data_IF_442747933806
#
_entry.id   IF_442747933806
#
_cell.length_a   1.000
_cell.length_b   1.000
_cell.length_c   1.000
_cell.angle_alpha   90.00
_cell.angle_beta   90.00
_cell.angle_gamma   90.00
#
_symmetry.space_group_name_H-M   'P 1'
#
loop_
_entity.id
_entity.type
_entity.pdbx_description
1 polymer ?
#
# COMPACT_ATOMS: atom_id res chain seq x y z
N UNK A 1 61.34 7.39 20.34
CA UNK A 1 61.53 6.35 19.04
C UNK A 1 60.85 6.80 17.80
N UNK A 2 61.56 7.68 16.79
CA UNK A 2 60.39 8.31 15.70
C UNK A 2 59.92 7.23 15.10
N UNK A 3 58.60 7.04 14.59
CA UNK A 3 58.02 6.54 13.11
C UNK A 3 57.59 7.29 12.19
N UNK A 4 57.55 7.47 11.18
CA UNK A 4 57.22 8.46 10.29
C UNK A 4 57.06 7.83 9.22
N UNK A 5 56.07 8.21 8.36
CA UNK A 5 56.20 7.71 7.02
C UNK A 5 55.79 6.96 6.06
N UNK A 6 54.63 7.13 4.77
CA UNK A 6 54.56 6.52 3.82
C UNK A 6 54.19 5.37 3.40
N UNK A 7 52.65 5.39 2.81
CA UNK A 7 52.38 4.37 2.35
C UNK A 7 51.67 5.11 1.14
N UNK A 8 52.38 5.44 -0.46
CA UNK A 8 52.10 5.44 -1.72
C UNK A 8 50.85 4.44 -2.92
N UNK A 9 50.22 5.27 -3.52
CA UNK A 9 49.41 4.91 -4.18
C UNK A 9 50.43 4.54 -5.21
N UNK A 10 49.62 3.33 -6.39
CA UNK A 10 50.08 3.53 -7.77
C UNK A 10 48.32 2.97 -8.44
N UNK A 11 48.45 3.66 -9.51
CA UNK A 11 47.27 3.52 -10.41
C UNK A 11 47.98 2.35 -12.10
N UNK A 12 47.60 2.47 -13.46
CA UNK A 12 46.22 1.49 -13.15
C UNK A 12 46.66 -0.09 -14.46
N UNK A 13 46.20 -1.19 -14.35
CA UNK A 13 46.42 -1.83 -15.60
C UNK A 13 45.46 -2.01 -15.73
N UNK A 14 44.94 -2.16 -17.27
CA UNK A 14 43.97 -3.03 -18.55
C UNK A 14 44.90 -3.78 -19.01
N UNK A 15 43.83 -5.37 -19.43
CA UNK A 15 43.59 -6.20 -20.03
C UNK A 15 42.73 -6.69 -20.24
N UNK A 16 42.32 -7.77 -21.11
CA UNK A 16 41.27 -7.69 -22.27
C UNK A 16 40.01 -8.61 -22.07
N UNK A 17 39.63 -8.32 -22.75
CA UNK A 17 38.25 -8.92 -22.93
C UNK A 17 38.32 -10.49 -23.22
N UNK A 18 37.43 -11.57 -22.80
CA UNK A 18 36.90 -12.76 -23.43
C UNK A 18 35.90 -13.41 -22.72
N UNK A 19 34.02 -13.25 -22.73
CA UNK A 19 33.50 -14.60 -23.02
C UNK A 19 32.29 -13.88 -23.34
N UNK A 20 31.85 -14.86 -24.58
CA UNK A 20 30.69 -15.35 -25.45
C UNK A 20 29.88 -15.55 -24.90
N UNK A 21 28.94 -14.83 -24.12
CA UNK A 21 27.34 -15.04 -23.17
C UNK A 21 26.73 -14.88 -24.88
N UNK A 22 26.12 -15.99 -25.44
CA UNK A 22 24.96 -16.71 -26.12
C UNK A 22 23.65 -15.56 -25.74
N UNK A 23 23.29 -14.87 -26.07
CA UNK A 23 22.17 -14.00 -25.05
C UNK A 23 20.93 -14.61 -26.25
N UNK A 24 19.86 -15.75 -25.92
CA UNK A 24 19.03 -15.68 -26.58
C UNK A 24 17.88 -14.58 -27.27
N UNK A 25 17.82 -14.62 -28.21
CA UNK A 25 16.59 -13.29 -29.03
C UNK A 25 15.23 -13.25 -28.67
N UNK A 26 15.08 -12.65 -27.37
CA UNK A 26 13.61 -12.58 -27.07
C UNK A 26 13.59 -10.69 -27.14
N UNK A 27 12.45 -10.51 -27.73
CA UNK A 27 12.50 -9.25 -28.43
C UNK A 27 12.33 -8.11 -27.74
N UNK A 28 12.89 -7.38 -28.12
CA UNK A 28 13.46 -5.53 -27.63
C UNK A 28 11.90 -5.03 -27.76
N UNK A 29 10.87 -5.03 -27.07
CA UNK A 29 9.65 -4.18 -27.08
C UNK A 29 10.42 -3.18 -26.16
N UNK A 30 10.80 -2.19 -26.81
CA UNK A 30 10.30 -0.47 -26.45
C UNK A 30 9.86 -0.18 -24.61
N UNK A 31 11.41 -0.39 -24.36
CA UNK A 31 11.58 0.64 -22.94
C UNK A 31 11.76 1.99 -23.00
N UNK A 32 11.14 2.60 -24.38
CA UNK A 32 11.02 4.26 -24.12
C UNK A 32 9.83 5.13 -23.73
N UNK A 33 8.86 4.24 -23.25
CA UNK A 33 7.79 4.67 -23.00
C UNK A 33 7.61 5.19 -21.49
N UNK A 34 9.10 4.55 -20.20
CA UNK A 34 8.52 4.85 -19.16
C UNK A 34 8.78 6.27 -18.65
N UNK A 35 9.81 6.56 -19.23
CA UNK A 35 10.41 8.15 -18.86
C UNK A 35 9.09 9.40 -19.27
N UNK A 36 8.70 9.09 -20.51
CA UNK A 36 7.57 9.69 -21.06
C UNK A 36 5.83 9.95 -20.39
N UNK A 37 5.49 8.95 -19.64
CA UNK A 37 4.65 8.42 -18.61
C UNK A 37 4.88 9.28 -17.00
N UNK A 38 6.31 9.90 -16.83
CA UNK A 38 6.48 9.93 -15.91
C UNK A 38 6.48 11.70 -16.11
N UNK A 39 6.99 12.14 -17.17
CA UNK A 39 6.76 13.47 -17.52
C UNK A 39 5.86 14.03 -17.07
N UNK A 40 4.62 13.31 -17.68
CA UNK A 40 3.33 13.84 -18.07
C UNK A 40 2.20 13.58 -16.75
N UNK A 41 2.82 12.86 -15.88
CA UNK A 41 1.80 12.97 -14.52
C UNK A 41 2.78 14.36 -13.50
N UNK A 42 3.72 13.81 -14.19
CA UNK A 42 4.62 15.37 -13.06
C UNK A 42 3.65 16.62 -13.52
N UNK A 43 3.25 16.77 -14.84
CA UNK A 43 2.99 18.11 -15.36
C UNK A 43 1.73 18.38 -14.62
N UNK A 44 0.57 17.50 -14.65
CA UNK A 44 -0.71 17.19 -14.00
C UNK A 44 -0.72 17.31 -12.86
N UNK A 45 0.53 16.93 -12.05
CA UNK A 45 0.54 16.81 -10.49
C UNK A 45 0.68 18.43 -9.95
N UNK A 46 1.60 19.06 -10.78
CA UNK A 46 1.92 20.43 -10.66
C UNK A 46 0.60 21.15 -10.83
N UNK A 47 -0.21 21.10 -11.40
CA UNK A 47 -1.30 22.11 -11.75
C UNK A 47 -2.88 21.32 -11.29
N UNK A 48 -2.66 20.88 -10.11
CA UNK A 48 -3.75 20.47 -9.39
C UNK A 48 -4.50 21.53 -8.86
N UNK A 49 -5.87 21.35 -8.71
CA UNK A 49 -6.48 23.38 -7.95
C UNK A 49 -6.74 22.50 -6.68
N UNK A 50 -7.07 23.77 -5.79
CA UNK A 50 -7.05 23.22 -4.52
C UNK A 50 -8.52 22.76 -4.62
N UNK A 51 -9.62 22.92 -5.38
CA UNK A 51 -11.05 22.38 -5.26
C UNK A 51 -10.82 20.69 -5.61
N UNK A 52 -9.97 20.13 -6.17
CA UNK A 52 -9.42 19.15 -6.94
C UNK A 52 -8.84 18.14 -5.41
N UNK A 53 -7.82 19.04 -4.83
CA UNK A 53 -6.91 18.85 -3.86
C UNK A 53 -7.89 18.66 -2.60
N UNK A 54 -8.86 19.22 -2.37
CA UNK A 54 -10.04 19.35 -1.37
C UNK A 54 -10.91 18.15 -1.61
N UNK A 55 -11.79 17.17 -2.95
CA UNK A 55 -12.11 16.46 -3.43
C UNK A 55 -11.66 15.42 -3.28
N UNK A 56 -10.23 15.06 -3.42
CA UNK A 56 -8.94 13.88 -3.08
C UNK A 56 -8.91 13.82 -1.39
N UNK A 57 -9.50 14.99 -0.72
CA UNK A 57 -9.41 14.09 0.59
C UNK A 57 -10.41 13.71 1.41
N UNK A 58 -11.52 14.51 0.65
CA UNK A 58 -12.86 14.22 0.95
C UNK A 58 -13.57 12.45 0.59
N UNK A 59 -12.94 12.12 -0.92
CA UNK A 59 -13.09 11.09 -0.88
C UNK A 59 -12.53 9.72 -0.42
N UNK A 60 -11.75 10.18 0.38
CA UNK A 60 -10.95 9.14 1.00
C UNK A 60 -11.47 8.85 2.46
N UNK A 61 -11.70 7.52 2.65
CA UNK A 61 -12.57 6.77 3.68
C UNK A 61 -12.30 6.69 4.50
N UNK A 62 -10.38 6.91 4.79
CA UNK A 62 -9.66 7.16 6.08
C UNK A 62 -10.26 8.61 6.92
N UNK A 63 -10.64 9.71 6.20
CA UNK A 63 -10.61 10.90 6.79
C UNK A 63 -11.95 10.90 7.32
N UNK A 64 -12.43 11.74 8.74
CA UNK A 64 -14.15 12.00 9.26
C UNK A 64 -14.84 12.93 8.69
N UNK A 65 -15.94 12.24 7.97
CA UNK A 65 -16.53 13.52 7.08
C UNK A 65 -16.85 14.10 7.66
N UNK A 66 -16.66 15.54 6.72
CA UNK A 66 -16.99 17.10 7.51
C UNK A 66 -16.10 17.60 7.62
N UNK A 67 -14.76 16.38 8.83
CA UNK A 67 -13.44 17.24 9.14
C UNK A 67 -12.35 17.82 8.26
N UNK A 68 -12.64 17.55 6.87
CA UNK A 68 -11.87 18.26 5.88
C UNK A 68 -11.52 19.91 5.88
N UNK A 69 -10.71 20.26 6.03
CA UNK A 69 -10.25 22.07 6.11
C UNK A 69 -8.93 21.95 5.34
N UNK A 70 -8.77 23.24 5.08
CA UNK A 70 -7.71 24.13 4.18
C UNK A 70 -6.44 23.25 4.69
N UNK A 71 -5.76 23.74 5.97
CA UNK A 71 -4.63 22.96 6.39
C UNK A 71 -4.76 21.67 7.97
N UNK A 72 -6.30 21.18 7.80
CA UNK A 72 -5.77 20.15 8.27
C UNK A 72 -6.76 18.90 8.35
N UNK A 73 -7.11 17.48 8.89
CA UNK A 73 -7.84 16.68 8.39
C UNK A 73 -8.07 16.03 9.76
N UNK A 74 -8.91 15.52 10.33
CA UNK A 74 -8.82 14.26 11.71
C UNK A 74 -9.13 12.68 10.67
N UNK A 75 -8.35 12.45 10.89
CA UNK A 75 -8.10 10.75 10.77
C UNK A 75 -9.11 9.88 11.40
N UNK A 76 -10.16 9.46 10.93
CA UNK A 76 -11.46 8.40 11.45
C UNK A 76 -11.03 7.37 12.00
N UNK A 77 -9.46 6.58 11.83
CA UNK A 77 -8.81 5.38 12.60
C UNK A 77 -8.38 5.83 13.84
N UNK A 78 -7.43 6.48 13.43
CA UNK A 78 -6.36 7.10 15.29
C UNK A 78 -7.23 8.25 15.84
N UNK A 79 -8.58 8.62 15.31
CA UNK A 79 -9.10 10.46 15.83
C UNK A 79 -8.16 11.48 15.81
N UNK A 80 -6.63 11.58 15.50
CA UNK A 80 -5.64 12.47 15.56
C UNK A 80 -5.82 13.87 14.40
N UNK A 81 -5.94 14.87 14.90
CA UNK A 81 -5.92 16.04 13.57
C UNK A 81 -4.66 15.81 12.79
N UNK A 82 -4.66 15.52 12.05
CA UNK A 82 -3.21 15.72 11.00
C UNK A 82 -3.13 16.76 10.16
N UNK A 83 -2.40 17.57 10.55
CA UNK A 83 -2.01 19.05 10.14
C UNK A 83 -1.23 18.92 8.78
N UNK A 84 -2.22 19.30 7.51
CA UNK A 84 -1.71 19.78 6.53
C UNK A 84 -0.45 20.60 6.32
N UNK A 85 0.33 20.39 5.09
CA UNK A 85 1.25 20.90 4.16
C UNK A 85 0.42 22.71 4.67
N UNK A 86 1.81 23.53 5.66
CA UNK A 86 1.16 25.03 5.13
C UNK A 86 1.53 25.88 4.17
N UNK A 87 2.05 25.19 3.27
CA UNK A 87 2.42 26.11 1.58
C UNK A 87 1.46 26.12 0.98
N UNK A 88 0.56 24.65 1.07
CA UNK A 88 -1.24 24.95 -0.13
C UNK A 88 -2.27 24.69 0.62
N UNK A 89 -2.96 24.83 0.17
CA UNK A 89 -4.68 24.21 1.00
C UNK A 89 -4.71 22.66 0.30
N UNK A 90 -5.34 22.13 1.09
CA UNK A 90 -5.73 20.56 0.95
C UNK A 90 -4.27 19.91 0.47
N UNK A 91 -2.81 20.09 1.03
CA UNK A 91 -2.13 19.67 -0.06
C UNK A 91 -1.60 18.39 1.19
N UNK A 92 -1.90 17.10 0.84
CA UNK A 92 -2.29 15.48 1.26
C UNK A 92 -1.36 14.97 1.89
N UNK A 93 0.18 15.35 1.26
CA UNK A 93 1.66 15.30 2.18
C UNK A 93 1.84 14.80 3.18
N UNK A 94 1.26 15.39 4.21
CA UNK A 94 1.54 15.00 5.44
C UNK A 94 0.37 13.80 6.07
N UNK A 95 -1.02 14.17 5.28
CA UNK A 95 -1.72 12.96 5.81
C UNK A 95 -1.77 11.76 4.62
N UNK A 96 -0.89 11.86 3.64
CA UNK A 96 -0.39 10.39 3.02
C UNK A 96 1.04 9.59 4.11
N UNK A 97 1.68 10.55 4.64
CA UNK A 97 2.75 10.26 5.64
C UNK A 97 1.88 9.46 6.97
N UNK A 98 1.02 9.96 7.54
CA UNK A 98 -0.07 9.79 8.41
C UNK A 98 -0.53 7.96 8.58
N UNK A 99 -0.81 7.66 7.20
CA UNK A 99 -1.49 6.81 6.45
C UNK A 99 -0.36 5.42 6.76
N UNK A 100 0.81 5.68 6.65
CA UNK A 100 1.70 5.06 6.12
C UNK A 100 2.41 4.49 7.93
N UNK A 101 1.95 5.71 9.03
CA UNK A 101 2.43 4.75 10.00
C UNK A 101 1.90 3.50 10.47
N UNK A 102 2.29 2.65 11.29
CA UNK A 102 2.34 1.64 11.89
C UNK A 102 0.75 1.21 12.27
N UNK A 103 0.55 2.74 13.30
CA UNK A 103 -0.87 2.98 14.20
C UNK A 103 -2.00 2.54 13.03
N UNK A 104 -2.16 3.17 11.90
CA UNK A 104 -3.11 3.33 11.23
C UNK A 104 -3.08 2.25 10.72
N UNK A 105 -2.09 1.36 10.04
CA UNK A 105 -2.03 0.13 9.43
C UNK A 105 -2.18 -1.07 10.19
N UNK A 106 -1.87 -1.13 11.27
CA UNK A 106 -2.02 -1.80 12.84
C UNK A 106 -3.57 -2.17 13.05
N UNK A 107 -4.24 -0.87 13.19
CA UNK A 107 -5.81 -0.47 13.03
C UNK A 107 -6.60 -1.72 12.25
N UNK A 108 -5.93 -0.76 11.07
CA UNK A 108 -6.66 -1.49 9.93
C UNK A 108 -6.27 -2.94 9.63
N UNK A 109 -5.55 -3.29 9.83
CA UNK A 109 -5.26 -4.76 10.06
C UNK A 109 -6.29 -5.57 10.67
N UNK A 110 -6.31 -5.00 12.66
CA UNK A 110 -6.62 -5.80 13.45
C UNK A 110 -8.65 -5.22 12.82
N UNK A 111 -9.18 -4.73 12.43
CA UNK A 111 -10.08 -4.61 11.55
C UNK A 111 -10.72 -5.37 10.61
N UNK A 112 -9.82 -5.99 9.80
CA UNK A 112 -10.02 -6.79 8.78
C UNK A 112 -9.99 -7.83 9.39
N UNK A 113 -8.72 -8.37 10.23
CA UNK A 113 -8.74 -9.55 10.65
C UNK A 113 -9.87 -10.08 11.85
N UNK A 114 -10.70 -8.87 12.77
CA UNK A 114 -12.22 -9.37 13.03
C UNK A 114 -13.16 -9.65 12.25
N UNK A 115 -13.57 -8.84 11.21
CA UNK A 115 -14.14 -9.09 9.58
C UNK A 115 -14.53 -10.43 9.34
N UNK A 116 -13.12 -10.88 9.01
CA UNK A 116 -12.70 -12.08 8.40
C UNK A 116 -12.85 -13.36 9.89
N UNK A 117 -12.89 -13.18 10.60
CA UNK A 117 -13.12 -14.00 11.92
C UNK A 117 -14.92 -14.32 11.66
N UNK A 118 -15.34 -12.95 11.96
CA UNK A 118 -16.56 -12.97 12.29
C UNK A 118 -17.44 -13.78 10.62
N UNK A 119 -16.96 -13.59 9.74
CA UNK A 119 -17.57 -14.48 8.30
C UNK A 119 -17.20 -15.70 8.43
N UNK A 120 -15.80 -16.31 9.14
CA UNK A 120 -15.48 -17.47 9.24
C UNK A 120 -16.13 -18.06 10.21
N UNK A 121 -16.69 -17.45 11.46
CA UNK A 121 -17.60 -18.13 12.22
C UNK A 121 -19.24 -18.35 11.55
N UNK A 122 -19.33 -17.34 11.00
CA UNK A 122 -20.95 -17.63 10.15
C UNK A 122 -20.94 -18.16 9.40
N UNK A 123 -19.65 -19.01 8.89
CA UNK A 123 -20.03 -19.76 7.11
C UNK A 123 -19.90 -21.17 8.12
N UNK A 124 -18.95 -21.71 9.38
CA UNK A 124 -19.23 -22.61 10.20
C UNK A 124 -20.47 -22.78 10.47
N UNK A 125 -21.25 -22.23 11.13
CA UNK A 125 -22.22 -22.36 11.79
C UNK A 125 -23.33 -22.54 10.85
N UNK A 126 -23.20 -21.77 9.22
CA UNK A 126 -23.82 -22.38 8.16
C UNK A 126 -23.79 -23.79 7.78
N UNK A 127 -22.78 -24.27 7.98
CA UNK A 127 -22.23 -25.81 7.54
C UNK A 127 -22.61 -26.77 8.98
N UNK A 128 -22.42 -26.07 9.98
CA UNK A 128 -22.97 -27.09 11.21
C UNK A 128 -24.51 -27.37 11.23
N UNK A 129 -25.27 -26.07 10.47
CA UNK A 129 -27.10 -26.29 10.29
C UNK A 129 -27.20 -27.42 9.59
N UNK A 130 -26.43 -27.03 8.61
CA UNK A 130 -26.74 -27.90 7.10
C UNK A 130 -26.47 -29.48 7.71
N UNK A 131 -25.66 -29.57 8.76
CA UNK A 131 -25.18 -30.98 9.32
C UNK A 131 -26.48 -31.34 9.68
N UNK A 132 -26.68 -30.62 11.10
CA UNK A 132 -27.83 -30.82 11.42
C UNK A 132 -29.09 -31.59 10.67
N UNK A 133 -29.50 -30.75 9.94
CA UNK A 133 -30.27 -30.55 8.69
C UNK A 133 -30.25 -32.51 8.25
N UNK A 134 -28.94 -32.70 7.44
CA UNK A 134 -28.66 -33.84 6.92
C UNK A 134 -28.87 -35.47 8.16
N UNK A 135 -28.27 -34.99 9.15
CA UNK A 135 -28.63 -36.19 9.83
C UNK A 135 -30.03 -36.36 10.30
N UNK A 136 -31.08 -35.09 10.41
CA UNK A 136 -32.26 -35.55 10.78
C UNK A 136 -33.17 -36.41 9.55
N UNK A 137 -33.21 -35.84 8.73
CA UNK A 137 -33.31 -36.44 7.42
C UNK A 137 -33.02 -38.33 7.33
N UNK A 138 -31.53 -38.67 7.63
CA UNK A 138 -30.87 -39.80 8.18
C UNK A 138 -32.10 -40.11 8.86
N UNK A 139 -32.28 -39.81 10.50
CA UNK A 139 -33.09 -40.40 11.23
C UNK A 139 -34.44 -40.97 10.92
N UNK A 140 -34.82 -39.77 9.99
CA UNK A 140 -36.48 -39.94 9.98
C UNK A 140 -36.13 -41.27 8.75
N UNK A 141 -35.14 -41.03 7.85
CA UNK A 141 -35.49 -42.31 6.79
C UNK A 141 -35.17 -43.74 7.70
N UNK A 142 -34.70 -44.07 8.47
CA UNK A 142 -34.30 -45.06 9.43
C UNK A 142 -35.41 -45.45 10.03
N UNK A 143 -36.30 -44.41 10.56
CA UNK A 143 -37.47 -45.33 11.46
C UNK A 143 -38.57 -45.52 10.29
N UNK A 144 -38.82 -45.75 8.84
CA UNK A 144 -39.81 -45.17 8.00
C UNK A 144 -39.83 -47.43 7.49
N UNK A 145 -38.88 -47.77 8.05
CA UNK A 145 -38.13 -49.17 7.26
C UNK A 145 -38.69 -50.33 8.69
#
# INVERSE_FOLDING_TARGET
MTSTITSSSPIPSKQPISDRRTRSSMGTFTLKNAKESKRVNDSRRRHMNNEERKKILEDDPLIEPGSVRPRSVTCRICKVIVKLNGRRNYHAHNWKKHMCTTKVLKDNLDAFKTVWEERTTMRRREEAALALLCLREKDVAINVQ
#
